data_IF_592908622882
#
_entry.id   IF_592908622882
#
_cell.length_a   1.000
_cell.length_b   1.000
_cell.length_c   1.000
_cell.angle_alpha   90.00
_cell.angle_beta   90.00
_cell.angle_gamma   90.00
#
_symmetry.space_group_name_H-M   'P 1'
#
loop_
_entity.id
_entity.type
_entity.pdbx_description
1 polymer ?
#
# COMPACT_ATOMS: atom_id res chain seq x y z
N UNK A 1 -3.81 -16.55 2.03
CA UNK A 1 -4.56 -16.25 3.51
C UNK A 1 -3.89 -17.36 4.65
N UNK A 2 -3.25 -16.58 5.61
CA UNK A 2 -2.40 -16.96 6.84
C UNK A 2 -2.88 -18.13 7.14
N UNK A 3 -1.94 -19.04 7.27
CA UNK A 3 -2.65 -20.32 7.91
C UNK A 3 -1.76 -20.39 9.17
N UNK A 4 -1.33 -20.05 9.46
CA UNK A 4 -0.63 -19.71 10.84
C UNK A 4 -1.23 -20.00 12.48
N UNK A 5 -0.93 -20.24 13.32
CA UNK A 5 -1.19 -20.30 14.68
C UNK A 5 -1.17 -19.25 15.73
N UNK A 6 -2.06 -19.38 16.57
CA UNK A 6 -2.23 -18.07 17.46
C UNK A 6 -0.58 -17.59 17.77
N UNK A 7 -0.26 -18.64 18.38
CA UNK A 7 1.43 -18.66 19.04
C UNK A 7 2.33 -17.47 17.83
N UNK A 8 1.73 -18.21 16.38
CA UNK A 8 2.75 -17.43 15.57
C UNK A 8 2.73 -16.38 15.03
N UNK A 9 1.23 -16.08 14.84
CA UNK A 9 0.55 -14.34 14.94
C UNK A 9 1.06 -13.83 16.44
N UNK A 10 1.26 -13.80 17.43
CA UNK A 10 2.03 -13.24 18.79
C UNK A 10 3.15 -12.90 18.87
N UNK A 11 4.44 -13.83 18.28
CA UNK A 11 5.20 -13.80 17.89
C UNK A 11 5.88 -13.48 17.16
N UNK A 12 5.60 -13.37 15.39
CA UNK A 12 5.71 -12.12 15.05
C UNK A 12 4.96 -11.11 14.29
N UNK A 13 3.67 -10.38 14.77
CA UNK A 13 3.44 -9.70 14.63
C UNK A 13 3.30 -8.48 15.85
N UNK A 14 2.60 -9.45 17.23
CA UNK A 14 3.39 -8.07 18.23
C UNK A 14 4.63 -7.42 18.42
N UNK A 15 5.93 -8.34 18.45
CA UNK A 15 7.23 -8.11 18.45
C UNK A 15 7.32 -7.13 17.19
N UNK A 16 7.11 -7.54 16.20
CA UNK A 16 7.14 -6.76 14.71
C UNK A 16 6.64 -5.41 14.93
N UNK A 17 5.15 -5.54 15.81
CA UNK A 17 3.95 -4.49 15.56
C UNK A 17 5.34 -2.98 16.62
N UNK A 18 5.72 -3.50 17.97
CA UNK A 18 6.15 -2.97 18.50
C UNK A 18 7.68 -2.29 17.87
N UNK A 19 8.20 -2.90 17.47
CA UNK A 19 9.42 -2.19 16.64
C UNK A 19 9.09 -1.25 15.56
N UNK A 20 8.32 -1.15 14.98
CA UNK A 20 7.18 -0.48 13.78
C UNK A 20 6.20 0.97 14.77
N UNK A 21 5.85 0.62 15.43
CA UNK A 21 4.51 1.29 15.97
C UNK A 21 4.98 0.99 17.35
N UNK A 22 6.14 2.14 18.00
CA UNK A 22 6.23 1.78 19.49
C UNK A 22 4.49 2.59 20.33
N UNK A 23 4.26 1.86 20.96
CA UNK A 23 3.33 2.19 22.32
C UNK A 23 3.58 3.95 22.40
N UNK A 24 4.39 4.36 22.72
CA UNK A 24 5.23 5.76 22.58
C UNK A 24 4.15 6.55 21.62
N UNK A 25 3.78 6.68 20.44
CA UNK A 25 3.03 7.10 19.08
C UNK A 25 1.48 7.19 20.32
N UNK A 26 1.32 7.90 20.71
CA UNK A 26 0.31 8.13 21.08
C UNK A 26 -1.23 8.85 20.11
N UNK A 27 -0.37 9.16 18.86
CA UNK A 27 -1.37 9.67 18.45
C UNK A 27 -1.31 8.92 16.61
N UNK A 28 -1.54 7.23 17.38
CA UNK A 28 -1.35 6.38 15.97
C UNK A 28 -2.25 5.06 16.39
N UNK A 29 -2.77 4.14 15.74
CA UNK A 29 -3.81 3.47 15.54
C UNK A 29 -3.87 2.77 14.67
N UNK A 30 -3.49 1.02 14.96
CA UNK A 30 -3.58 0.23 14.11
C UNK A 30 -5.21 -0.59 13.57
N UNK A 31 -5.42 -0.42 12.61
CA UNK A 31 -6.81 -0.52 11.85
C UNK A 31 -6.62 -1.92 11.35
N UNK A 32 -7.39 -3.14 11.35
CA UNK A 32 -7.53 -5.11 10.45
C UNK A 32 -8.80 -4.59 10.09
N UNK A 33 -9.08 -4.76 8.46
CA UNK A 33 -9.82 -4.40 7.91
C UNK A 33 -10.30 -5.89 7.76
N UNK A 34 -11.49 -6.83 7.67
CA UNK A 34 -11.84 -7.82 7.48
C UNK A 34 -13.12 -8.08 7.20
N UNK A 35 -13.36 -8.78 6.00
CA UNK A 35 -14.60 -9.47 4.99
C UNK A 35 -15.88 -9.85 6.46
N UNK A 36 -16.81 -8.85 6.09
CA UNK A 36 -18.36 -8.85 6.57
C UNK A 36 -18.82 -10.01 6.56
N UNK A 37 -18.87 -10.69 5.13
CA UNK A 37 -19.48 -11.73 5.25
C UNK A 37 -18.64 -13.25 5.74
N UNK A 38 -17.61 -13.14 6.11
CA UNK A 38 -16.58 -14.16 6.54
C UNK A 38 -16.64 -14.33 7.52
N UNK A 39 -17.65 -15.53 8.47
CA UNK A 39 -17.14 -16.21 9.29
C UNK A 39 -16.14 -16.73 10.14
N UNK A 40 -14.88 -16.70 8.82
CA UNK A 40 -13.69 -17.31 9.34
C UNK A 40 -13.22 -16.11 9.84
N UNK A 41 -13.52 -14.50 9.26
CA UNK A 41 -12.96 -13.54 9.41
C UNK A 41 -13.42 -12.62 10.84
N UNK A 42 -14.71 -12.88 11.20
CA UNK A 42 -15.44 -12.66 12.59
C UNK A 42 -14.52 -13.97 13.63
N UNK A 43 -14.00 -14.88 13.39
CA UNK A 43 -13.51 -15.74 14.41
C UNK A 43 -12.06 -15.04 14.54
N UNK A 44 -11.49 -14.07 13.46
CA UNK A 44 -10.06 -13.84 13.46
C UNK A 44 -10.43 -12.37 14.40
N UNK A 45 -11.21 -11.82 14.30
CA UNK A 45 -11.33 -10.76 15.12
C UNK A 45 -11.39 -10.60 16.50
N UNK A 46 -12.65 -11.69 17.10
CA UNK A 46 -12.34 -12.66 18.27
C UNK A 46 -11.11 -12.46 18.94
N UNK A 47 -10.15 -12.74 18.51
CA UNK A 47 -9.15 -13.27 18.87
C UNK A 47 -7.77 -11.70 18.40
N UNK A 48 -8.25 -11.33 17.70
CA UNK A 48 -7.39 -9.79 17.46
C UNK A 48 -8.00 -8.77 19.00
N UNK A 49 -9.21 -8.70 18.76
CA UNK A 49 -9.65 -7.88 19.75
C UNK A 49 -9.24 -8.14 21.30
N UNK A 50 -8.52 -9.70 21.73
CA UNK A 50 -8.03 -9.75 22.95
C UNK A 50 -6.47 -9.65 23.09
N UNK A 51 -6.04 -9.87 21.76
CA UNK A 51 -4.48 -9.70 22.25
C UNK A 51 -3.88 -8.37 21.79
N UNK A 52 -2.88 -7.53 22.49
CA UNK A 52 -1.73 -6.65 22.37
C UNK A 52 -1.35 -6.55 21.08
N UNK A 53 -1.05 -5.35 20.02
CA UNK A 53 -2.06 -4.13 20.52
C UNK A 53 -3.56 -3.73 20.68
N UNK A 54 -4.45 -4.77 20.35
CA UNK A 54 -5.68 -4.13 20.32
C UNK A 54 -6.28 -3.37 19.22
N UNK A 55 -5.92 -3.60 17.77
CA UNK A 55 -6.19 -3.42 16.50
C UNK A 55 -7.52 -2.78 16.88
N UNK A 56 -7.97 -1.97 16.17
CA UNK A 56 -9.61 -1.61 15.73
C UNK A 56 -9.98 -2.47 14.79
N UNK A 57 -10.59 -3.21 14.73
CA UNK A 57 -11.07 -3.97 13.74
C UNK A 57 -12.63 -3.80 13.35
N UNK A 58 -12.60 -3.57 11.53
CA UNK A 58 -13.39 -3.11 11.05
C UNK A 58 -14.22 -4.28 9.81
N UNK A 59 -14.93 -4.56 9.94
CA UNK A 59 -15.62 -5.12 8.47
C UNK A 59 -15.98 -4.19 7.14
N UNK A 60 -15.76 -4.90 6.31
CA UNK A 60 -16.21 -4.33 5.40
C UNK A 60 -17.10 -5.10 4.45
N UNK A 61 -17.86 -4.82 3.48
CA UNK A 61 -19.15 -5.79 2.82
C UNK A 61 -18.05 -5.66 1.75
N UNK A 62 -18.43 -6.82 1.04
CA UNK A 62 -17.89 -6.70 -0.35
C UNK A 62 -18.78 -5.65 -1.43
N UNK A 63 -17.88 -5.61 -2.46
CA UNK A 63 -18.79 -4.50 -3.35
C UNK A 63 -19.61 -5.01 -4.11
N UNK A 64 -20.58 -4.17 -5.12
CA UNK A 64 -21.34 -5.09 -5.82
C UNK A 64 -20.81 -5.83 -6.65
N UNK A 65 -21.63 -6.59 -7.43
CA UNK A 65 -21.42 -7.45 -8.63
C UNK A 65 -20.58 -6.60 -9.45
N UNK A 66 -19.86 -7.48 -10.06
CA UNK A 66 -18.92 -7.22 -11.36
C UNK A 66 -17.76 -5.89 -11.12
N UNK A 67 -17.68 -5.41 -9.61
CA UNK A 67 -16.74 -4.81 -9.32
C UNK A 67 -15.43 -5.24 -9.39
N UNK A 68 -15.50 -6.58 -8.67
CA UNK A 68 -14.00 -7.20 -8.69
C UNK A 68 -13.86 -7.76 -9.59
N UNK A 69 -12.49 -8.22 -10.15
CA UNK A 69 -12.49 -9.45 -11.11
C UNK A 69 -11.66 -10.89 -10.19
N UNK A 70 -11.78 -11.34 -10.61
CA UNK A 70 -11.09 -13.03 -10.57
C UNK A 70 -9.81 -13.70 -11.47
N UNK A 71 -10.12 -12.46 -12.58
CA UNK A 71 -9.05 -13.06 -13.74
C UNK A 71 -7.67 -13.28 -12.99
N UNK A 72 -7.10 -12.29 -11.66
CA UNK A 72 -6.10 -12.24 -11.34
C UNK A 72 -5.88 -12.72 -9.87
N UNK A 73 -5.24 -13.59 -9.50
CA UNK A 73 -4.60 -14.67 -8.47
C UNK A 73 -6.13 -15.35 -7.58
N UNK A 74 -6.82 -13.88 -7.20
CA UNK A 74 -7.99 -14.45 -6.00
C UNK A 74 -9.02 -13.21 -6.25
N UNK A 75 -10.68 -13.48 -5.98
CA UNK A 75 -11.02 -12.34 -5.70
C UNK A 75 -11.12 -12.17 -4.32
N UNK A 76 -10.28 -12.53 -3.15
CA UNK A 76 -9.29 -11.42 -1.68
C UNK A 76 -8.49 -11.00 -2.30
N UNK A 77 -7.66 -11.26 -3.54
CA UNK A 77 -6.64 -10.54 -3.67
C UNK A 77 -7.16 -8.97 -4.10
N UNK A 78 -7.81 -9.40 -5.49
CA UNK A 78 -8.78 -8.02 -5.89
C UNK A 78 -9.31 -7.49 -4.65
N UNK A 79 -9.85 -7.54 -3.89
CA UNK A 79 -10.97 -6.74 -2.82
C UNK A 79 -9.79 -6.41 -2.24
N UNK A 80 -8.56 -7.00 -1.56
CA UNK A 80 -7.89 -5.96 -0.63
C UNK A 80 -6.95 -4.64 -1.48
N UNK A 81 -6.74 -4.61 -3.23
CA UNK A 81 -6.58 -3.62 -4.09
C UNK A 81 -7.83 -2.76 -4.01
N UNK A 82 -9.20 -3.01 -4.08
CA UNK A 82 -9.99 -1.97 -4.35
C UNK A 82 -10.02 -1.94 -2.90
N UNK A 83 -10.21 -2.34 -1.53
CA UNK A 83 -10.48 -1.73 -0.11
C UNK A 83 -9.58 -0.67 0.13
N UNK A 84 -7.71 -0.84 -0.28
CA UNK A 84 -7.04 0.11 0.08
C UNK A 84 -7.07 1.45 -0.73
N UNK A 85 -8.37 1.37 -1.50
CA UNK A 85 -8.64 2.92 -2.01
C UNK A 85 -9.35 3.49 -1.51
N UNK A 86 -9.92 2.49 -0.46
CA UNK A 86 -11.17 3.33 0.76
C UNK A 86 -10.58 3.38 2.21
N UNK A 87 -9.32 3.02 2.54
CA UNK A 87 -8.72 3.28 3.26
C UNK A 87 -9.02 4.30 4.13
N UNK A 88 -9.18 5.76 3.67
CA UNK A 88 -9.57 7.30 4.30
C UNK A 88 -11.21 6.91 5.53
N UNK A 89 -12.19 5.98 4.82
CA UNK A 89 -13.31 5.55 5.66
C UNK A 89 -13.27 4.68 6.99
N UNK A 90 -11.93 4.41 6.99
CA UNK A 90 -11.71 3.42 7.97
C UNK A 90 -10.92 3.91 9.43
N UNK A 91 -10.76 5.41 9.28
CA UNK A 91 -9.87 6.19 9.94
C UNK A 91 -10.01 7.55 10.11
N UNK A 92 -10.15 8.16 11.30
CA UNK A 92 -9.73 9.58 11.42
C UNK A 92 -8.42 9.89 10.96
N UNK A 93 -7.48 9.71 11.14
CA UNK A 93 -6.12 10.14 11.22
C UNK A 93 -5.65 10.66 9.63
N UNK A 94 -4.66 11.89 10.06
CA UNK A 94 -4.66 12.54 8.45
C UNK A 94 -3.87 11.73 7.61
N UNK A 95 -2.96 10.95 8.76
CA UNK A 95 -2.42 9.97 7.26
C UNK A 95 -2.29 8.47 7.67
N UNK A 96 -2.56 7.78 6.39
CA UNK A 96 -2.91 6.30 6.36
C UNK A 96 -1.60 5.38 5.91
N UNK A 97 -0.70 4.58 6.75
CA UNK A 97 -0.10 4.07 6.04
C UNK A 97 0.13 2.41 6.02
N UNK A 98 0.09 1.74 4.75
CA UNK A 98 -0.25 0.40 4.45
C UNK A 98 1.21 -0.49 5.01
N UNK A 99 0.87 -1.76 5.15
CA UNK A 99 1.89 -2.85 5.52
C UNK A 99 1.10 -3.98 5.23
N UNK A 100 1.70 -5.02 4.63
CA UNK A 100 1.18 -6.18 4.22
C UNK A 100 1.22 -7.22 5.52
N UNK A 101 -0.60 -8.06 5.32
CA UNK A 101 -0.71 -8.48 6.62
C UNK A 101 0.51 -9.69 6.93
N UNK A 102 1.06 -10.24 5.95
CA UNK A 102 2.60 -11.19 5.97
C UNK A 102 3.56 -10.86 6.09
N UNK A 103 3.74 -9.48 6.68
CA UNK A 103 5.01 -8.77 6.92
C UNK A 103 5.08 -8.51 8.32
N UNK A 104 6.81 -8.89 8.96
CA UNK A 104 6.91 -8.42 9.87
C UNK A 104 8.27 -7.59 9.87
N UNK A 105 8.04 -6.61 10.75
CA UNK A 105 9.10 -4.98 11.08
C UNK A 105 10.31 -5.56 12.02
N UNK A 106 11.16 -5.80 11.04
CA UNK A 106 12.74 -6.17 11.74
C UNK A 106 13.63 -5.01 12.53
N UNK A 107 12.99 -3.93 11.70
CA UNK A 107 14.29 -2.81 12.46
C UNK A 107 13.21 -1.84 13.33
N UNK A 108 13.41 -1.31 14.40
CA UNK A 108 13.11 0.15 15.15
C UNK A 108 12.37 1.02 13.88
N UNK A 109 11.45 1.69 14.36
CA UNK A 109 10.53 2.83 13.18
C UNK A 109 11.07 4.19 14.18
N UNK A 110 11.53 5.28 13.86
CA UNK A 110 11.35 6.52 14.23
C UNK A 110 10.35 7.19 13.59
N UNK A 111 9.44 8.27 14.12
CA UNK A 111 8.81 9.33 13.18
C UNK A 111 9.65 10.31 12.17
N UNK A 112 10.75 9.86 12.07
CA UNK A 112 11.87 10.94 11.14
C UNK A 112 12.22 9.49 9.86
N UNK A 113 12.23 8.59 10.06
CA UNK A 113 11.67 7.60 9.23
C UNK A 113 10.46 7.43 8.34
N UNK A 114 9.60 7.74 8.68
CA UNK A 114 8.33 7.79 7.93
C UNK A 114 7.79 9.62 7.32
N UNK A 115 8.58 10.31 8.06
CA UNK A 115 8.26 12.23 8.02
C UNK A 115 9.59 12.82 7.26
N UNK A 116 9.37 13.60 6.42
CA UNK A 116 10.93 14.37 6.38
C UNK A 116 9.98 15.90 6.23
N UNK A 117 10.29 16.90 7.22
CA UNK A 117 10.38 17.80 7.39
C UNK A 117 8.22 17.98 7.65
N UNK A 118 7.75 17.09 7.98
CA UNK A 118 6.13 16.96 8.42
C UNK A 118 5.68 16.29 6.51
N UNK A 119 6.37 16.08 6.24
CA UNK A 119 6.03 15.00 4.90
C UNK A 119 5.97 13.69 4.90
N UNK A 120 4.57 13.01 4.43
CA UNK A 120 5.04 11.66 4.28
C UNK A 120 6.22 11.21 3.22
N UNK A 121 7.13 10.35 3.82
CA UNK A 121 7.88 9.71 2.92
C UNK A 121 7.62 8.70 2.18
N UNK A 122 7.99 9.19 0.56
CA UNK A 122 7.55 7.97 0.26
C UNK A 122 8.82 7.43 -0.84
N UNK A 123 9.02 5.96 -0.45
CA UNK A 123 10.11 5.20 -1.28
C UNK A 123 9.75 4.62 -2.38
N UNK A 124 10.36 4.57 -3.50
CA UNK A 124 10.39 3.93 -4.79
C UNK A 124 11.35 3.08 -5.28
N UNK A 125 11.22 2.40 -6.68
CA UNK A 125 12.89 2.20 -7.54
C UNK A 125 12.28 3.29 -8.76
N UNK A 126 13.73 3.76 -9.32
CA UNK A 126 13.57 4.85 -10.47
C UNK A 126 13.88 4.02 -11.30
N UNK A 127 12.61 3.27 -11.91
CA UNK A 127 12.89 2.47 -13.23
C UNK A 127 12.00 1.24 -12.88
N UNK A 128 11.48 0.14 -13.11
CA UNK A 128 11.39 -1.00 -13.44
C UNK A 128 10.11 -1.56 -14.76
N UNK A 129 9.69 -2.71 -14.81
CA UNK A 129 9.12 -3.35 -15.44
C UNK A 129 8.32 -2.95 -16.63
N UNK A 130 7.98 -2.96 -18.24
CA UNK A 130 7.22 -2.14 -19.30
C UNK A 130 6.18 -2.64 -19.15
N UNK A 131 5.98 -3.70 -18.79
CA UNK A 131 4.21 -4.50 -19.16
C UNK A 131 3.54 -3.66 -18.12
N UNK A 132 2.95 -2.81 -17.73
CA UNK A 132 2.48 -2.06 -16.21
C UNK A 132 2.68 -0.86 -16.94
N UNK A 133 3.11 -0.06 -17.60
CA UNK A 133 3.79 1.28 -18.17
C UNK A 133 2.32 1.40 -18.63
N UNK A 134 2.18 1.54 -19.33
CA UNK A 134 0.61 1.49 -20.47
C UNK A 134 -0.60 1.78 -19.55
N UNK A 135 -0.65 0.61 -18.77
CA UNK A 135 -1.71 0.93 -18.09
C UNK A 135 -2.16 1.94 -16.51
N UNK A 136 -0.86 2.43 -16.30
CA UNK A 136 -0.87 3.34 -15.03
C UNK A 136 -0.84 4.41 -16.06
N UNK A 137 -0.36 4.41 -16.91
CA UNK A 137 -0.75 5.61 -18.01
C UNK A 137 -1.82 6.40 -18.12
N UNK A 138 -2.70 5.22 -18.84
CA UNK A 138 -3.70 5.34 -19.06
C UNK A 138 -4.92 5.90 -18.14
N UNK A 139 -4.76 5.23 -16.83
CA UNK A 139 -5.45 5.17 -15.83
C UNK A 139 -5.37 6.99 -14.78
N UNK A 140 -3.80 7.36 -14.94
CA UNK A 140 -3.43 8.21 -14.06
C UNK A 140 -3.51 9.28 -15.06
N UNK A 141 -3.19 9.13 -16.96
CA UNK A 141 -3.00 10.67 -17.43
C UNK A 141 -2.03 10.91 -17.57
N UNK A 142 -0.92 9.95 -16.90
CA UNK A 142 0.63 10.87 -16.78
C UNK A 142 1.81 9.51 -17.18
N UNK A 143 2.92 9.88 -17.96
CA UNK A 143 3.63 8.53 -18.08
C UNK A 143 4.59 8.49 -16.22
N UNK A 144 4.46 6.52 -16.69
CA UNK A 144 5.33 6.28 -15.15
C UNK A 144 6.77 6.53 -14.82
N UNK A 145 7.03 7.36 -12.95
CA UNK A 145 7.79 7.74 -12.89
C UNK A 145 9.18 7.06 -11.77
N UNK A 146 8.25 5.75 -11.84
CA UNK A 146 9.07 5.04 -10.63
C UNK A 146 8.00 3.90 -10.58
N UNK A 147 8.77 2.67 -10.04
CA UNK A 147 8.13 1.30 -9.31
C UNK A 147 7.71 1.47 -8.12
N UNK A 148 6.63 1.81 -7.94
CA UNK A 148 5.93 1.80 -6.12
C UNK A 148 5.40 0.62 -5.45
N UNK A 149 5.20 -0.60 -6.03
CA UNK A 149 4.98 -1.69 -5.55
C UNK A 149 5.89 -2.46 -5.05
N UNK A 150 6.76 -2.32 -4.49
CA UNK A 150 7.50 -2.87 -3.99
C UNK A 150 8.08 -3.22 -2.10
N UNK A 151 8.76 -4.18 -1.50
CA UNK A 151 9.11 -4.38 -0.67
C UNK A 151 10.00 -3.02 0.14
N UNK A 152 10.85 -1.88 -0.46
CA UNK A 152 11.43 -0.72 -0.17
C UNK A 152 10.52 0.08 0.28
N UNK A 153 9.42 0.48 -0.89
CA UNK A 153 7.94 1.01 -0.44
C UNK A 153 7.34 1.38 0.59
N UNK A 154 7.46 0.70 1.47
CA UNK A 154 6.76 0.19 2.55
C UNK A 154 7.05 0.88 3.69
N UNK A 155 6.48 1.25 5.27
CA UNK A 155 5.07 1.64 4.97
C UNK A 155 4.88 2.72 3.49
N UNK A 156 3.62 2.25 2.92
CA UNK A 156 3.03 3.17 1.83
C UNK A 156 2.19 4.19 2.60
N UNK A 157 2.78 5.55 2.71
CA UNK A 157 1.89 6.49 3.68
C UNK A 157 1.21 7.56 2.87
N UNK A 158 0.14 7.85 2.80
CA UNK A 158 -1.27 8.49 1.94
C UNK A 158 -1.85 9.57 2.65
N UNK A 159 -1.92 10.73 2.94
CA UNK A 159 -2.74 11.99 3.16
C UNK A 159 -4.47 11.45 3.07
N UNK A 160 -5.03 11.04 4.01
CA UNK A 160 -6.50 11.12 3.80
C UNK A 160 -6.83 12.15 3.56
N UNK A 161 -7.21 13.09 2.96
CA UNK A 161 -7.43 13.83 2.27
C UNK A 161 -7.28 13.21 0.73
N UNK A 162 -6.64 12.56 0.63
CA UNK A 162 -5.82 12.42 -1.32
C UNK A 162 -7.03 11.20 -1.82
N UNK A 163 -7.21 10.53 -0.82
CA UNK A 163 -8.21 9.42 -1.35
C UNK A 163 -9.26 9.10 -2.51
N UNK A 164 -10.05 10.03 -1.62
CA UNK A 164 -11.80 10.35 -2.45
C UNK A 164 -11.16 11.45 -4.11
N UNK A 165 -10.06 12.57 -3.84
CA UNK A 165 -9.68 13.00 -5.37
C UNK A 165 -9.21 12.21 -6.06
N UNK A 166 -8.23 10.78 -5.50
CA UNK A 166 -7.48 10.23 -6.56
C UNK A 166 -8.94 9.04 -7.14
N UNK A 167 -9.48 8.74 -6.15
CA UNK A 167 -11.13 8.08 -6.61
C UNK A 167 -11.28 8.77 -7.68
N UNK A 168 -11.85 9.71 -7.54
CA UNK A 168 -12.47 10.48 -8.61
C UNK A 168 -11.49 10.66 -9.96
N UNK A 169 -10.22 11.17 -9.66
CA UNK A 169 -9.26 11.41 -10.64
C UNK A 169 -9.13 9.94 -11.79
N UNK A 170 -9.02 9.43 -11.28
CA UNK A 170 -8.98 7.61 -11.87
C UNK A 170 -10.03 7.42 -12.93
N UNK A 171 -11.70 7.65 -12.02
CA UNK A 171 -12.59 7.74 -12.67
C UNK A 171 -12.40 8.14 -14.06
N UNK A 172 -12.52 9.72 -13.71
CA UNK A 172 -12.72 10.67 -14.96
C UNK A 172 -11.68 9.84 -15.87
N UNK A 173 -10.15 9.73 -15.72
CA UNK A 173 -9.44 9.67 -16.95
C UNK A 173 -10.02 8.39 -17.64
N UNK A 174 -10.46 7.09 -17.12
CA UNK A 174 -10.43 6.19 -17.39
C UNK A 174 -11.73 6.10 -18.44
N UNK A 175 -12.51 7.50 -18.08
CA UNK A 175 -13.97 7.99 -19.10
C UNK A 175 -15.03 7.09 -18.14
N UNK A 176 -15.26 6.63 -17.00
CA UNK A 176 -16.15 5.76 -16.18
C UNK A 176 -16.58 6.40 -15.12
N UNK A 177 -18.03 5.93 -15.22
CA UNK A 177 -18.89 6.93 -14.27
C UNK A 177 -18.92 6.99 -12.31
N UNK A 178 -18.20 5.84 -12.33
CA UNK A 178 -17.95 5.11 -11.22
C UNK A 178 -16.14 4.95 -10.97
N UNK A 179 -16.15 5.09 -9.35
CA UNK A 179 -14.58 4.63 -9.21
C UNK A 179 -14.56 2.58 -9.51
N UNK A 180 -16.03 2.49 -8.75
CA UNK A 180 -16.72 1.11 -8.88
C UNK A 180 -16.01 0.29 -10.48
N UNK A 181 -16.50 1.68 -11.38
CA UNK A 181 -16.39 0.94 -12.85
C UNK A 181 -14.80 0.74 -13.39
N UNK A 182 -14.19 2.02 -12.84
CA UNK A 182 -13.06 2.53 -13.57
C UNK A 182 -12.09 0.93 -12.32
N UNK A 183 -12.07 0.93 -11.44
CA UNK A 183 -11.79 -0.13 -10.72
C UNK A 183 -12.05 -1.96 -11.32
N UNK A 184 -13.15 -2.24 -12.05
CA UNK A 184 -13.54 -3.17 -12.62
C UNK A 184 -12.46 -3.29 -13.92
N UNK A 185 -12.34 -1.88 -14.78
CA UNK A 185 -11.51 -1.60 -15.91
C UNK A 185 -9.62 -2.10 -15.39
N UNK A 186 -9.42 -1.55 -14.02
CA UNK A 186 -8.43 -1.44 -13.49
C UNK A 186 -8.08 -3.23 -13.32
N UNK A 187 -8.78 -3.90 -12.55
CA UNK A 187 -8.45 -5.04 -12.17
C UNK A 187 -8.56 -6.15 -13.61
N UNK A 188 -9.60 -6.01 -14.60
CA UNK A 188 -9.40 -6.28 -15.79
C UNK A 188 -8.50 -6.11 -16.47
N UNK A 189 -7.71 -5.31 -16.87
CA UNK A 189 -6.72 -5.21 -17.86
C UNK A 189 -5.24 -5.26 -17.20
N UNK A 190 -5.22 -5.20 -16.14
CA UNK A 190 -3.98 -4.35 -15.32
C UNK A 190 -3.32 -5.12 -14.33
N UNK A 191 -4.00 -5.89 -13.38
CA UNK A 191 -3.70 -6.92 -12.52
C UNK A 191 -3.16 -6.39 -11.13
N UNK A 192 -2.14 -6.25 -10.73
CA UNK A 192 -1.16 -6.06 -8.93
C UNK A 192 -1.23 -4.49 -9.62
N UNK A 193 -1.58 -3.14 -9.38
CA UNK A 193 -0.43 -1.70 -9.68
C UNK A 193 -1.20 -0.86 -8.41
N UNK A 194 -1.78 -1.31 -7.78
CA UNK A 194 -2.58 -0.44 -6.42
C UNK A 194 -1.85 0.78 -6.01
N UNK A 195 -0.48 0.20 -5.55
CA UNK A 195 0.22 1.18 -5.10
C UNK A 195 1.40 1.97 -6.22
N UNK A 196 1.26 1.72 -6.98
CA UNK A 196 1.87 2.20 -8.67
C UNK A 196 0.66 3.50 -9.00
N UNK A 197 -0.80 2.87 -9.00
CA UNK A 197 -1.73 3.59 -9.63
C UNK A 197 -1.55 5.03 -8.33
N UNK A 198 -1.41 4.94 -6.81
CA UNK A 198 -1.64 6.06 -5.87
C UNK A 198 -0.02 6.60 -6.03
N UNK A 199 1.27 6.03 -5.91
CA UNK A 199 2.51 6.82 -5.88
C UNK A 199 2.16 7.46 -7.34
N UNK A 200 1.87 7.16 -8.51
CA UNK A 200 1.76 8.10 -9.75
C UNK A 200 0.42 9.27 -9.60
N UNK A 201 -0.76 9.02 -9.01
CA UNK A 201 -1.49 10.03 -8.82
C UNK A 201 -0.66 11.12 -7.79
N UNK A 202 0.04 10.87 -6.81
CA UNK A 202 0.61 11.71 -5.66
C UNK A 202 1.56 12.31 -5.86
N UNK A 203 2.69 11.83 -7.30
CA UNK A 203 3.57 12.55 -8.09
C UNK A 203 2.24 13.68 -8.52
N UNK A 204 1.74 13.27 -9.27
CA UNK A 204 1.15 14.29 -10.48
C UNK A 204 0.10 15.15 -9.63
N UNK A 205 -0.42 15.32 -8.65
CA UNK A 205 -1.58 15.81 -8.16
C UNK A 205 -0.89 16.31 -7.18
N UNK A 206 0.02 15.73 -5.98
CA UNK A 206 -0.03 16.21 -5.08
C UNK A 206 1.64 16.09 -4.69
N UNK A 207 2.42 16.50 -5.72
CA UNK A 207 3.93 16.46 -5.81
C UNK A 207 4.62 16.89 -4.36
N UNK A 208 3.97 18.06 -3.89
CA UNK A 208 4.55 18.53 -3.00
C UNK A 208 4.10 18.46 -1.48
N UNK A 209 3.34 17.89 -1.47
CA UNK A 209 2.78 17.31 0.01
C UNK A 209 3.74 16.39 0.60
N UNK A 210 4.46 15.56 -0.20
CA UNK A 210 5.48 14.32 -0.08
C UNK A 210 6.80 14.60 0.12
N UNK A 211 7.71 13.65 0.97
CA UNK A 211 9.31 13.84 0.16
C UNK A 211 9.37 12.58 -0.33
N UNK A 212 10.02 12.50 -1.31
CA UNK A 212 10.06 11.66 -2.38
C UNK A 212 11.82 10.97 -2.33
N UNK A 213 12.18 9.61 -2.04
CA UNK A 213 13.67 9.30 -2.20
C UNK A 213 13.16 7.57 -3.32
N UNK A 214 13.49 8.41 -4.09
CA UNK A 214 13.81 7.07 -5.29
C UNK A 214 15.39 6.58 -4.61
N UNK A 215 15.08 5.38 -5.60
CA UNK A 215 16.09 4.24 -5.22
C UNK A 215 16.79 3.99 -6.67
N UNK A 216 18.05 3.52 -6.94
CA UNK A 216 18.46 3.16 -8.16
C UNK A 216 17.96 1.85 -8.75
N UNK A 217 17.57 1.96 -9.98
CA UNK A 217 16.81 0.62 -10.77
C UNK A 217 17.49 -0.53 -9.83
N UNK A 218 16.58 -1.99 -9.66
CA UNK A 218 16.83 -3.09 -9.28
C UNK A 218 17.52 -4.12 -9.82
N UNK A 219 18.74 -3.72 -9.79
CA UNK A 219 19.99 -4.81 -10.59
C UNK A 219 19.76 -6.31 -11.04
N UNK A 220 18.43 -6.53 -11.33
CA UNK A 220 18.42 -8.02 -11.25
C UNK A 220 17.68 -8.14 -12.76
N UNK A 221 16.62 -7.52 -13.11
CA UNK A 221 16.04 -7.93 -14.23
C UNK A 221 16.71 -6.50 -15.43
N UNK A 222 16.44 -6.77 -16.80
CA UNK A 222 17.17 -5.95 -17.96
C UNK A 222 16.37 -4.31 -17.72
N UNK A 223 17.29 -3.44 -17.06
CA UNK A 223 16.97 -2.01 -16.58
C UNK A 223 16.98 -1.46 -18.12
N UNK A 224 15.55 -0.97 -18.32
CA UNK A 224 15.36 0.21 -18.66
C UNK A 224 16.31 1.64 -17.83
N UNK A 225 15.81 2.78 -18.83
CA UNK A 225 16.28 3.72 -18.23
C UNK A 225 15.58 4.16 -16.96
N UNK A 226 16.49 5.38 -16.29
CA UNK A 226 15.65 6.09 -15.44
C UNK A 226 14.22 6.28 -15.88
N UNK A 227 12.84 6.58 -14.91
CA UNK A 227 12.13 7.11 -15.59
C UNK A 227 11.41 8.26 -14.59
N UNK A 228 12.58 8.57 -14.10
CA UNK A 228 12.59 10.20 -13.47
C UNK A 228 13.86 10.75 -13.38
N UNK A 229 13.80 11.83 -13.76
CA UNK A 229 15.37 12.45 -14.16
C UNK A 229 15.03 13.99 -13.30
N UNK A 230 14.33 13.76 -12.23
CA UNK A 230 13.89 14.45 -11.25
C UNK A 230 15.12 14.84 -10.36
N UNK A 231 16.24 16.35 -10.69
CA UNK A 231 17.12 15.97 -9.69
C UNK A 231 17.41 16.52 -8.39
N UNK A 232 16.08 16.89 -7.78
CA UNK A 232 15.58 17.26 -6.30
C UNK A 232 15.94 15.25 -5.67
N UNK A 233 14.40 14.65 -6.44
CA UNK A 233 14.61 13.39 -5.95
C UNK A 233 16.29 12.28 -6.27
N UNK A 234 16.84 12.37 -6.90
CA UNK A 234 17.79 12.07 -7.54
C UNK A 234 19.29 12.17 -6.37
N UNK A 235 18.87 13.44 -5.74
CA UNK A 235 19.61 14.45 -5.02
C UNK A 235 19.57 13.36 -3.54
N UNK A 236 18.25 13.27 -3.46
CA UNK A 236 17.72 12.25 -1.97
C UNK A 236 18.11 10.93 -1.72
N UNK A 237 17.87 10.58 -2.96
CA UNK A 237 18.26 8.81 -3.12
C UNK A 237 19.31 8.13 -1.59
N UNK A 238 20.05 8.70 -1.09
CA UNK A 238 20.94 8.60 -0.28
C UNK A 238 21.23 8.40 0.67
N UNK A 239 20.33 8.90 1.89
CA UNK A 239 20.47 9.71 2.93
C UNK A 239 20.33 8.73 4.41
N UNK A 240 19.23 7.64 3.88
CA UNK A 240 18.89 7.23 5.07
C UNK A 240 18.33 5.99 5.21
N UNK A 241 18.87 4.48 5.75
CA UNK A 241 18.76 3.40 5.70
C UNK A 241 17.10 3.19 5.59
N UNK A 242 16.51 2.00 4.66
CA UNK A 242 15.14 1.25 4.65
C UNK A 242 14.71 1.39 5.64
N UNK A 243 13.64 1.51 5.86
CA UNK A 243 12.26 0.81 7.36
C UNK A 243 12.59 -0.75 5.86
N UNK A 244 13.05 -1.23 6.70
CA UNK A 244 13.34 -2.94 6.16
C UNK A 244 11.67 -3.99 6.94
N UNK A 245 11.29 -4.19 6.03
CA UNK A 245 9.77 -5.40 6.29
C UNK A 245 10.85 -6.72 5.38
N UNK A 246 10.76 -7.53 6.40
CA UNK A 246 10.80 -8.71 6.25
C UNK A 246 9.10 -9.54 6.00
N UNK A 247 9.29 -10.13 4.66
CA UNK A 247 8.09 -10.74 4.35
C UNK A 247 8.18 -12.49 5.16
N UNK A 248 7.40 -12.49 5.83
CA UNK A 248 7.16 -14.19 7.04
C UNK A 248 7.19 -15.39 5.88
N UNK A 249 8.49 -15.92 6.00
CA UNK A 249 8.74 -17.10 5.02
C UNK A 249 7.88 -18.36 5.62
N UNK A 250 6.84 -18.48 4.42
CA UNK A 250 5.67 -19.42 4.74
C UNK A 250 4.97 -19.61 3.18
N UNK A 251 4.86 -18.76 2.32
CA UNK A 251 4.35 -18.79 1.03
C UNK A 251 5.62 -18.65 0.17
N UNK A 252 5.86 -19.70 -0.40
CA UNK A 252 6.71 -19.86 -1.76
C UNK A 252 6.08 -19.32 -2.83
N UNK A 253 7.22 -18.24 -3.48
CA UNK A 253 6.82 -17.49 -4.93
C UNK A 253 5.58 -18.38 -5.45
N UNK A 254 4.52 -17.77 -5.74
CA UNK A 254 3.24 -18.50 -6.89
C UNK A 254 2.56 -16.94 -6.74
#
# INVERSE_FOLDING_TARGET
>A
MYSGTAPEWWQAFVVGHQLFWPRAWTNSDVVVVLDAESAHDWRVASVLSRLPPFPAVVFEAKPGPGVLCASFRSEGYCRQMYSNFFADRQTEADFVGFVDSDTMFITPVAVGDLFVGGKPRVSAYNGCCTGWNSPIERAIGGKPVAEFMTSSSFPFIVHRGHFAPMRAHIARTLGAATFDDAFHTICAEYGEHQYDLMGHYLWYAHRDDYAWHFRAPRGHDAFQAAQSDDADVLAAMQTRPAVSLMKMIGHSDF
#
